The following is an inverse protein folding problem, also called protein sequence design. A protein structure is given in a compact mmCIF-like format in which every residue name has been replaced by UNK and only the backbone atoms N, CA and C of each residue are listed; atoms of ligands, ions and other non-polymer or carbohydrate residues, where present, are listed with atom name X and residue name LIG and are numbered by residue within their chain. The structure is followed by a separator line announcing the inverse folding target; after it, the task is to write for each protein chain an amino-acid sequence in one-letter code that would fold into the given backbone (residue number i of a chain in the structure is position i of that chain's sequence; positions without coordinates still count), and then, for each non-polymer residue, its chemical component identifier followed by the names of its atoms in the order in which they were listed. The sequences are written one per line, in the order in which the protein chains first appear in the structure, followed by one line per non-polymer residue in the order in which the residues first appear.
data_IF_816361110860
#
_entry.id   IF_816361110860
#
_cell.length_a   1.000
_cell.length_b   1.000
_cell.length_c   1.000
_cell.angle_alpha   90.00
_cell.angle_beta   90.00
_cell.angle_gamma   90.00
#
_symmetry.space_group_name_H-M   'P 1'
#
loop_
_entity.id
_entity.type
_entity.pdbx_description
1 polymer ?
#
# COMPACT_ATOMS: atom_id res chain seq x y z
N UNK A 1 10.64 10.20 1.85
CA UNK A 1 9.69 9.91 2.55
C UNK A 1 10.33 8.60 3.04
N UNK A 2 9.85 7.49 4.30
CA UNK A 2 10.34 6.90 4.61
C UNK A 2 9.36 5.82 4.40
N UNK A 3 10.05 4.45 4.07
CA UNK A 3 9.19 2.85 4.33
C UNK A 3 8.43 2.84 5.39
N UNK A 4 7.94 1.61 5.78
CA UNK A 4 7.37 0.86 6.32
C UNK A 4 7.73 0.91 7.74
N UNK A 5 8.43 0.67 7.97
CA UNK A 5 9.87 0.74 9.49
C UNK A 5 11.18 1.08 9.60
N UNK A 6 11.12 2.28 10.13
CA UNK A 6 12.43 3.18 10.57
C UNK A 6 12.93 2.81 11.48
N UNK A 7 14.00 3.68 11.87
CA UNK A 7 14.95 4.32 12.36
C UNK A 7 16.06 4.78 12.72
N UNK A 8 16.53 5.34 13.62
CA UNK A 8 17.66 6.05 13.65
C UNK A 8 18.86 5.00 14.65
N UNK A 9 19.75 4.40 13.65
CA UNK A 9 20.82 3.96 14.69
C UNK A 9 22.10 4.61 14.95
N UNK A 10 22.31 4.83 16.13
CA UNK A 10 23.79 5.45 16.87
C UNK A 10 24.39 4.76 17.79
N UNK A 11 25.88 4.21 16.95
CA UNK A 11 26.74 3.91 17.65
C UNK A 11 27.66 4.38 18.10
N UNK A 12 28.03 4.12 20.03
CA UNK A 12 28.95 4.64 20.97
C UNK A 12 29.45 3.82 21.71
N UNK A 13 30.83 3.90 21.45
CA UNK A 13 31.82 3.33 22.72
C UNK A 13 31.32 1.02 22.67
N UNK A 14 30.97 0.90 21.41
CA UNK A 14 31.07 0.05 21.23
C UNK A 14 29.55 -0.28 20.96
N UNK A 15 28.66 0.47 21.59
CA UNK A 15 27.16 -0.21 21.61
C UNK A 15 26.56 0.20 20.45
N UNK A 16 25.41 -0.34 19.81
CA UNK A 16 24.79 -0.08 18.44
C UNK A 16 23.25 -0.25 19.47
N UNK A 17 22.67 0.84 19.23
CA UNK A 17 21.41 1.35 19.68
C UNK A 17 20.22 1.58 18.60
N UNK A 18 19.10 1.09 18.43
CA UNK A 18 18.53 1.59 17.52
C UNK A 18 17.40 2.30 17.63
N UNK A 19 17.04 3.78 17.92
CA UNK A 19 16.16 4.78 18.07
C UNK A 19 14.96 4.79 16.82
N UNK A 20 13.54 4.05 17.54
CA UNK A 20 12.25 4.24 16.59
C UNK A 20 11.18 4.31 17.58
N UNK A 21 10.43 4.98 16.84
CA UNK A 21 9.08 4.87 17.14
C UNK A 21 7.73 4.20 16.71
N UNK A 22 6.66 4.06 17.70
CA UNK A 22 5.39 3.30 17.11
C UNK A 22 4.83 4.43 16.36
N UNK A 23 4.20 3.53 15.13
CA UNK A 23 3.65 4.61 14.32
C UNK A 23 4.30 5.39 13.52
N UNK A 24 5.82 5.80 13.78
CA UNK A 24 6.05 6.96 13.02
C UNK A 24 7.55 6.29 12.51
N UNK A 25 7.80 6.49 10.92
CA UNK A 25 8.49 6.36 10.07
C UNK A 25 9.72 7.57 9.85
N UNK A 26 9.79 8.81 10.52
CA UNK A 26 10.45 9.99 9.81
C UNK A 26 11.43 10.11 10.28
N UNK A 27 12.64 9.57 10.10
CA UNK A 27 13.58 9.57 10.22
C UNK A 27 14.14 11.22 11.38
N UNK A 28 13.98 12.43 11.01
CA UNK A 28 13.81 13.59 11.33
C UNK A 28 12.94 13.35 12.58
N UNK A 29 11.84 13.08 12.79
CA UNK A 29 10.89 12.91 13.90
C UNK A 29 11.16 12.11 14.85
N UNK A 30 11.79 10.95 14.69
CA UNK A 30 13.07 10.52 15.39
C UNK A 30 14.29 11.01 16.35
N UNK A 31 14.76 11.62 15.17
CA UNK A 31 16.04 12.45 15.77
C UNK A 31 15.30 13.46 16.89
N UNK A 32 14.64 14.13 16.45
CA UNK A 32 14.01 15.34 17.01
C UNK A 32 13.74 14.70 18.30
N UNK A 33 12.66 13.65 18.43
CA UNK A 33 12.26 12.88 19.44
C UNK A 33 13.31 12.24 20.80
N UNK A 34 14.33 11.74 19.81
CA UNK A 34 15.36 11.30 21.25
C UNK A 34 16.71 12.25 20.90
N UNK A 35 16.45 13.36 20.59
CA UNK A 35 17.84 14.74 20.32
C UNK A 35 19.44 14.27 19.49
N UNK A 36 18.87 13.13 19.21
CA UNK A 36 19.91 12.87 18.39
C UNK A 36 20.62 13.89 17.11
N UNK A 37 21.93 13.72 17.14
CA UNK A 37 22.42 14.99 16.42
C UNK A 37 23.68 14.68 16.26
N UNK A 38 23.97 15.29 14.64
CA UNK A 38 25.22 15.25 14.35
C UNK A 38 26.16 15.50 14.96
N UNK A 39 27.30 14.87 15.08
CA UNK A 39 28.60 14.53 16.18
C UNK A 39 29.53 14.86 15.06
N UNK A 40 30.22 15.90 15.55
CA UNK A 40 31.58 16.65 14.45
C UNK A 40 32.79 16.29 15.94
N UNK A 41 32.99 14.95 15.49
CA UNK A 41 34.15 14.95 16.39
C UNK A 41 34.57 13.45 16.74
N UNK A 42 36.23 13.23 16.90
CA UNK A 42 36.15 11.46 17.34
C UNK A 42 35.64 11.12 18.37
N UNK A 43 34.91 11.35 19.21
CA UNK A 43 34.29 10.72 20.70
C UNK A 43 32.83 11.01 20.43
N UNK A 44 32.48 11.37 19.13
CA UNK A 44 30.83 12.11 19.17
C UNK A 44 30.01 10.50 18.26
N UNK A 45 29.03 10.51 19.09
CA UNK A 45 28.65 9.50 18.46
C UNK A 45 28.18 9.22 16.98
N UNK A 46 28.29 8.31 16.34
CA UNK A 46 27.84 8.33 15.15
C UNK A 46 26.81 7.67 15.02
N UNK A 47 25.70 8.48 13.95
CA UNK A 47 24.51 7.46 13.31
C UNK A 47 23.71 7.89 11.99
N UNK A 48 23.05 6.66 11.83
CA UNK A 48 22.64 6.43 10.20
C UNK A 48 21.47 6.25 10.33
N UNK A 49 20.71 6.71 9.48
CA UNK A 49 19.55 6.02 9.04
C UNK A 49 18.90 5.38 8.85
N UNK A 50 17.90 4.27 9.15
CA UNK A 50 17.83 3.00 8.31
C UNK A 50 16.41 2.16 8.52
N UNK A 51 15.98 1.62 7.64
CA UNK A 51 14.69 0.96 7.06
C UNK A 51 14.72 -0.56 7.28
N UNK A 52 13.79 -1.21 7.76
CA UNK A 52 13.31 -2.40 7.52
C UNK A 52 12.06 -2.93 6.39
N UNK A 53 12.37 -3.12 5.00
CA UNK A 53 11.36 -2.91 4.15
C UNK A 53 10.64 -4.31 3.86
N UNK A 54 9.43 -4.33 3.84
CA UNK A 54 9.18 -5.85 3.55
C UNK A 54 9.05 -5.56 1.65
N UNK A 55 9.21 -6.71 1.44
CA UNK A 55 9.69 -7.30 -0.10
C UNK A 55 8.60 -8.50 -0.45
N UNK A 56 9.08 -9.89 0.45
CA UNK A 56 8.39 -10.73 -0.34
C UNK A 56 7.04 -11.14 0.29
N UNK A 57 6.73 -10.58 1.33
CA UNK A 57 5.93 -11.01 2.73
C UNK A 57 5.59 -9.87 3.94
N UNK A 58 4.76 -10.25 4.41
CA UNK A 58 4.59 -9.04 5.62
C UNK A 58 4.87 -9.82 7.31
N UNK A 59 5.00 -11.06 7.42
CA UNK A 59 5.43 -11.77 8.42
C UNK A 59 6.42 -12.56 9.03
N UNK A 60 7.60 -13.17 7.92
CA UNK A 60 8.58 -13.63 7.87
C UNK A 60 9.67 -12.33 7.69
N UNK A 61 10.18 -12.32 8.54
CA UNK A 61 11.96 -11.66 8.54
C UNK A 61 12.59 -11.80 7.20
N UNK A 62 12.70 -12.78 6.67
CA UNK A 62 13.44 -13.04 5.37
C UNK A 62 12.63 -12.82 4.52
N UNK A 63 11.64 -11.95 4.33
CA UNK A 63 10.63 -11.25 3.72
C UNK A 63 11.03 -9.67 3.33
N UNK A 64 12.33 -9.34 4.16
CA UNK A 64 12.50 -8.27 4.67
C UNK A 64 13.84 -7.92 3.91
N UNK A 65 14.36 -6.53 3.32
CA UNK A 65 15.31 -5.83 3.01
C UNK A 65 15.69 -5.27 4.15
N UNK A 66 16.92 -4.79 4.42
CA UNK A 66 17.53 -3.71 5.14
C UNK A 66 18.10 -2.78 4.22
N UNK A 67 18.10 -1.44 4.83
CA UNK A 67 18.51 -0.44 3.61
C UNK A 67 19.01 0.76 4.75
N UNK A 68 19.76 1.40 4.13
CA UNK A 68 20.40 2.96 4.49
C UNK A 68 19.93 3.74 3.49
N UNK A 69 19.14 4.93 4.54
CA UNK A 69 18.17 5.79 3.78
C UNK A 69 19.08 6.76 3.21
N UNK A 70 20.77 7.24 3.89
CA UNK A 70 21.83 7.68 3.88
C UNK A 70 23.60 6.68 3.33
N UNK A 71 22.95 5.69 2.81
CA UNK A 71 23.76 4.91 2.20
C UNK A 71 24.75 4.31 3.37
N UNK A 72 25.14 3.27 3.22
CA UNK A 72 25.98 2.11 4.34
C UNK A 72 27.34 3.05 4.66
N UNK A 73 27.59 3.54 5.82
CA UNK A 73 28.60 4.14 6.87
C UNK A 73 29.90 3.28 6.53
N UNK A 74 30.75 3.81 7.04
CA UNK A 74 32.28 2.91 6.82
C UNK A 74 32.09 2.10 8.52
N UNK A 75 31.44 2.45 9.58
CA UNK A 75 31.66 1.74 10.26
C UNK A 75 30.43 1.14 10.86
N UNK A 76 29.97 0.94 10.18
CA UNK A 76 28.63 -0.36 9.70
C UNK A 76 29.37 -1.58 9.64
N UNK A 77 29.04 -3.16 10.95
CA UNK A 77 30.13 -3.81 10.77
C UNK A 77 28.67 -4.91 10.02
N UNK A 78 29.04 -6.33 9.81
CA UNK A 78 28.30 -6.71 9.38
C UNK A 78 26.60 -7.20 10.78
N UNK A 79 27.39 -7.50 11.77
CA UNK A 79 26.48 -7.93 12.59
C UNK A 79 25.23 -6.85 13.17
N UNK A 80 26.13 -5.61 12.96
CA UNK A 80 24.84 -4.70 13.25
C UNK A 80 23.50 -4.78 12.42
N UNK A 81 23.66 -5.19 11.22
CA UNK A 81 22.54 -5.40 10.16
C UNK A 81 21.49 -6.14 10.46
N UNK A 82 22.14 -7.62 11.23
CA UNK A 82 21.50 -8.68 11.63
C UNK A 82 20.61 -8.32 13.00
N UNK A 83 21.19 -7.16 14.04
CA UNK A 83 20.36 -6.89 15.05
C UNK A 83 19.53 -6.15 14.95
N UNK A 84 19.56 -5.00 14.09
CA UNK A 84 19.15 -3.49 13.66
C UNK A 84 17.31 -4.14 12.67
N UNK A 85 17.79 -5.22 11.79
CA UNK A 85 16.56 -5.80 11.49
C UNK A 85 15.69 -6.63 11.57
N UNK A 86 16.41 -7.34 12.88
CA UNK A 86 15.51 -7.99 13.94
C UNK A 86 14.73 -6.71 14.82
N UNK A 87 15.29 -5.71 15.26
CA UNK A 87 14.78 -5.22 16.42
C UNK A 87 13.74 -3.88 15.40
N UNK A 88 13.93 -3.87 14.03
CA UNK A 88 13.30 -2.74 13.31
C UNK A 88 11.73 -4.14 13.28
N UNK A 89 12.09 -4.82 12.65
CA UNK A 89 10.72 -6.46 12.47
C UNK A 89 10.22 -6.32 13.70
N UNK A 90 10.77 -6.67 14.56
CA UNK A 90 9.96 -6.96 15.72
C UNK A 90 9.14 -5.77 16.24
N UNK A 91 9.54 -4.58 16.79
CA UNK A 91 8.82 -3.51 16.56
C UNK A 91 7.43 -3.44 15.16
N UNK A 92 7.62 -4.08 13.84
CA UNK A 92 6.45 -3.43 12.99
C UNK A 92 5.73 -4.92 13.66
N UNK A 93 6.36 -6.63 14.11
CA UNK A 93 5.31 -7.49 14.59
C UNK A 93 4.72 -7.09 15.25
N UNK A 94 4.72 -5.38 16.22
CA UNK A 94 4.06 -5.87 17.57
C UNK A 94 2.86 -5.06 17.27
N UNK A 95 2.52 -4.42 15.93
CA UNK A 95 1.41 -3.83 15.45
C UNK A 95 0.43 -4.94 15.21
N UNK A 96 1.03 -6.37 14.87
CA UNK A 96 0.07 -7.41 14.34
C UNK A 96 -1.05 -8.20 15.67
N UNK A 97 -1.81 -8.62 15.29
CA UNK A 97 -2.60 -9.16 16.35
C UNK A 97 -3.17 -10.78 16.03
N UNK A 98 -2.33 -11.43 14.80
CA UNK A 98 -2.73 -12.48 14.81
C UNK A 98 -3.61 -12.53 13.68
N UNK A 99 -4.32 -11.62 12.86
CA UNK A 99 -5.36 -11.36 11.84
C UNK A 99 -5.13 -9.91 11.45
N UNK A 100 -4.97 -9.19 12.37
CA UNK A 100 -4.99 -7.67 11.19
C UNK A 100 -3.92 -7.06 11.87
N UNK A 101 -3.67 -6.10 10.95
CA UNK A 101 -1.92 -5.30 10.71
C UNK A 101 -2.63 -4.12 10.41
N UNK A 102 -2.22 -3.11 11.40
CA UNK A 102 -2.72 -1.98 11.70
C UNK A 102 -1.67 -0.56 11.49
N UNK A 103 -1.72 -0.29 10.77
CA UNK A 103 -0.72 1.45 10.12
C UNK A 103 -1.92 2.58 10.39
N UNK A 104 -0.85 3.50 11.11
CA UNK A 104 -2.13 4.85 11.65
C UNK A 104 -1.76 5.67 10.44
N UNK A 105 -0.42 5.81 9.99
CA UNK A 105 -0.43 6.64 9.19
C UNK A 105 0.05 6.44 7.65
N UNK A 106 0.99 6.88 6.85
CA UNK A 106 1.23 6.80 5.40
C UNK A 106 1.94 5.26 5.20
N UNK A 107 1.65 3.96 4.28
CA UNK A 107 2.49 3.19 4.05
C UNK A 107 3.15 3.34 2.99
N UNK A 108 4.67 3.13 2.44
CA UNK A 108 5.55 3.38 2.01
C UNK A 108 5.41 1.69 1.41
N UNK A 109 4.82 0.60 1.13
CA UNK A 109 4.65 -0.99 0.49
C UNK A 109 5.16 -1.32 -0.73
N UNK A 110 5.49 0.16 -1.58
CA UNK A 110 6.13 0.03 -2.72
C UNK A 110 6.19 -1.44 -3.36
N UNK A 111 7.87 -1.64 -2.32
CA UNK A 111 8.50 -3.04 -2.91
C UNK A 111 7.29 -4.54 -2.23
N UNK A 112 6.71 -4.53 -1.80
CA UNK A 112 5.83 -5.25 -1.68
C UNK A 112 5.24 -5.97 -2.40
N UNK A 113 5.87 -7.47 -2.73
CA UNK A 113 4.99 -8.59 -3.59
C UNK A 113 3.83 -9.41 -3.49
N UNK A 114 3.65 -9.90 -2.02
CA UNK A 114 2.92 -10.75 -1.55
C UNK A 114 2.50 -10.01 -0.25
N UNK A 115 1.03 -10.38 -0.40
CA UNK A 115 0.44 -9.96 1.16
C UNK A 115 -0.24 -11.72 1.34
N UNK A 116 -0.15 -11.73 2.52
CA UNK A 116 -0.40 -13.45 3.25
C UNK A 116 -2.32 -13.45 3.22
N UNK A 117 -2.69 -14.94 2.85
CA UNK A 117 -4.05 -14.99 2.31
C UNK A 117 -5.02 -15.00 4.01
N UNK A 118 -5.76 -14.41 3.85
CA UNK A 118 -6.78 -14.42 5.24
C UNK A 118 -6.89 -13.24 6.12
N UNK A 119 -5.72 -12.26 5.88
CA UNK A 119 -4.92 -11.09 7.01
C UNK A 119 -6.15 -10.01 6.31
N UNK A 120 -6.15 -9.38 7.94
CA UNK A 120 -7.03 -7.51 7.16
C UNK A 120 -5.43 -6.59 7.48
N UNK A 121 -5.91 -5.65 6.47
CA UNK A 121 -4.53 -4.68 6.43
C UNK A 121 -5.31 -3.54 6.98
N UNK A 122 -4.88 -2.71 7.65
CA UNK A 122 -5.34 -1.55 7.70
C UNK A 122 -4.28 -0.06 7.74
N UNK A 123 -4.51 0.38 7.16
CA UNK A 123 -3.48 1.87 6.40
C UNK A 123 -4.67 2.91 6.87
N UNK A 124 -4.24 3.70 7.96
CA UNK A 124 -5.00 5.01 8.24
C UNK A 124 -4.86 6.05 7.12
N UNK A 125 -3.56 6.47 6.47
CA UNK A 125 -3.03 7.03 5.66
C UNK A 125 -3.67 6.52 4.36
N UNK A 126 -2.36 7.53 3.46
CA UNK A 126 -2.60 6.85 1.89
C UNK A 126 -1.08 5.68 1.99
N UNK A 127 -1.62 4.44 1.11
CA UNK A 127 -0.48 3.68 0.87
C UNK A 127 -0.10 3.28 -0.75
N UNK A 128 1.18 2.85 -1.12
CA UNK A 128 1.83 2.92 -2.15
C UNK A 128 1.87 1.08 -2.12
N UNK A 129 1.33 0.45 -3.13
CA UNK A 129 1.19 -0.78 -3.08
C UNK A 129 1.57 -1.24 -4.59
N UNK A 130 2.26 -0.63 -4.89
CA UNK A 130 3.13 -0.14 -7.04
C UNK A 130 2.85 -2.00 -6.96
N UNK A 131 3.61 -2.93 -6.49
CA UNK A 131 3.91 -4.26 -7.40
C UNK A 131 3.56 -5.31 -7.00
N UNK A 132 2.32 -4.94 -6.31
CA UNK A 132 1.30 -5.80 -5.92
C UNK A 132 0.70 -6.20 -6.99
N UNK A 133 0.74 -7.32 -7.68
CA UNK A 133 0.24 -7.77 -8.78
C UNK A 133 -1.22 -8.30 -8.83
N UNK A 134 -1.22 -9.28 -8.05
CA UNK A 134 -2.25 -9.80 -7.04
C UNK A 134 -2.59 -9.29 -5.91
N UNK A 135 -3.70 -10.20 -5.04
CA UNK A 135 -4.36 -10.01 -4.02
C UNK A 135 -4.90 -11.01 -3.17
N UNK A 136 -4.21 -12.19 -2.39
CA UNK A 136 -4.74 -13.39 -2.09
C UNK A 136 -6.62 -13.33 -1.86
N UNK A 137 -7.35 -14.36 -1.28
CA UNK A 137 -8.27 -14.77 -1.45
C UNK A 137 -8.59 -14.39 0.33
N UNK A 138 -9.61 -14.22 0.71
CA UNK A 138 -10.14 -13.59 2.12
C UNK A 138 -9.28 -12.34 2.91
N UNK A 139 -8.39 -11.47 2.10
CA UNK A 139 -7.83 -10.72 2.26
C UNK A 139 -8.72 -9.47 2.35
N UNK A 140 -8.97 -8.37 3.60
CA UNK A 140 -9.65 -7.30 3.60
C UNK A 140 -8.19 -5.99 3.53
N UNK A 141 -8.70 -5.25 2.57
CA UNK A 141 -7.72 -4.18 2.27
C UNK A 141 -8.50 -2.86 3.11
N UNK A 142 -7.88 -2.04 3.89
CA UNK A 142 -8.61 -0.83 4.07
C UNK A 142 -7.76 0.18 4.51
N UNK A 143 -7.82 1.11 3.08
CA UNK A 143 -6.94 2.44 3.04
C UNK A 143 -7.86 3.57 3.67
N UNK A 144 -7.58 4.32 4.77
CA UNK A 144 -7.92 6.03 4.49
C UNK A 144 -8.00 6.95 3.92
N UNK A 145 -6.43 7.21 3.18
CA UNK A 145 -6.28 7.63 2.09
C UNK A 145 -5.92 7.72 0.78
N UNK A 146 -5.41 7.97 -0.35
CA UNK A 146 -5.21 7.64 -1.62
C UNK A 146 -4.68 5.64 -2.11
N UNK A 147 -4.52 4.79 -2.77
CA UNK A 147 -4.33 3.87 -2.77
C UNK A 147 -3.08 3.40 -4.34
N UNK A 148 -2.29 3.57 -4.56
CA UNK A 148 -1.76 3.44 -5.69
C UNK A 148 -1.17 2.13 -5.53
N UNK A 149 -1.62 1.09 -6.97
CA UNK A 149 -1.67 -0.45 -6.76
C UNK A 149 -1.67 -0.60 -8.90
N UNK A 150 -0.80 0.11 -9.15
CA UNK A 150 -0.76 0.22 -10.73
C UNK A 150 -0.49 -0.77 -11.15
N UNK A 151 -0.13 -2.04 -10.57
CA UNK A 151 0.32 -3.00 -11.30
C UNK A 151 -0.74 -4.64 -10.66
N UNK A 152 -1.59 -3.86 -10.46
CA UNK A 152 -2.46 -4.74 -9.63
C UNK A 152 -2.99 -5.33 -10.85
N UNK A 153 -3.44 -6.78 -11.22
CA UNK A 153 -3.78 -7.09 -12.77
C UNK A 153 -5.10 -7.79 -12.48
N UNK A 154 -5.14 -8.58 -10.94
CA UNK A 154 -6.30 -9.50 -10.68
C UNK A 154 -6.76 -9.64 -9.41
N UNK A 155 -8.11 -9.46 -8.98
CA UNK A 155 -8.40 -9.45 -6.98
C UNK A 155 -9.33 -11.11 -7.34
N UNK A 156 -8.83 -11.97 -6.33
CA UNK A 156 -9.64 -12.66 -6.17
C UNK A 156 -11.23 -12.44 -5.46
N UNK A 157 -12.23 -13.22 -5.89
CA UNK A 157 -13.18 -13.59 -4.88
C UNK A 157 -13.37 -13.69 -3.58
N UNK A 158 -14.15 -13.12 -2.85
CA UNK A 158 -14.35 -12.87 -1.62
C UNK A 158 -13.41 -11.44 -1.08
N UNK A 159 -12.46 -10.76 -1.72
CA UNK A 159 -11.49 -9.30 -1.74
C UNK A 159 -12.71 -8.62 -1.55
N UNK A 160 -12.59 -7.62 -0.45
CA UNK A 160 -12.75 -6.77 -0.01
C UNK A 160 -11.79 -5.19 0.10
N UNK A 161 -11.93 -4.57 -0.72
CA UNK A 161 -11.26 -3.35 -1.12
C UNK A 161 -11.97 -2.11 -0.88
N UNK A 162 -11.35 -1.24 0.66
CA UNK A 162 -11.78 -0.03 0.73
C UNK A 162 -10.85 0.94 1.08
N UNK A 163 -11.08 1.74 -0.29
CA UNK A 163 -10.15 2.99 0.10
C UNK A 163 -11.10 4.79 -0.22
N UNK A 164 -10.37 5.02 1.19
CA UNK A 164 -11.36 6.58 1.53
C UNK A 164 -11.02 7.93 0.49
N UNK A 165 -9.33 7.40 0.12
CA UNK A 165 -9.36 8.81 -1.56
C UNK A 165 -9.08 8.12 -2.73
N UNK A 166 -8.56 8.26 -3.46
CA UNK A 166 -8.27 8.45 -4.53
C UNK A 166 -7.63 6.98 -5.00
N UNK A 167 -8.19 6.12 -5.97
CA UNK A 167 -7.39 4.98 -6.52
C UNK A 167 -6.41 4.61 -8.11
N UNK A 168 -5.52 4.31 -7.64
CA UNK A 168 -5.08 4.22 -9.21
C UNK A 168 -4.81 2.33 -9.22
N UNK A 169 -5.82 1.91 -10.35
CA UNK A 169 -5.67 0.56 -10.32
C UNK A 169 -5.70 0.29 -11.78
N UNK A 170 -4.46 1.03 -12.67
CA UNK A 170 -4.69 1.34 -14.18
C UNK A 170 -4.77 -0.33 -14.32
N UNK A 171 -3.81 -1.21 -14.25
CA UNK A 171 -3.41 -2.29 -14.70
C UNK A 171 -4.57 -3.27 -14.50
N UNK A 172 -5.58 -3.40 -13.49
CA UNK A 172 -6.66 -4.34 -13.46
C UNK A 172 -7.45 -4.16 -14.64
N UNK A 173 -7.79 -5.63 -15.21
CA UNK A 173 -8.45 -5.96 -16.18
C UNK A 173 -9.74 -6.97 -16.05
N UNK A 174 -9.99 -7.53 -14.95
CA UNK A 174 -10.64 -7.68 -14.34
C UNK A 174 -11.20 -7.96 -12.76
N UNK A 175 -12.22 -7.90 -12.30
CA UNK A 175 -12.92 -7.72 -11.24
C UNK A 175 -13.82 -9.39 -11.07
N UNK A 176 -13.63 -10.67 -10.25
CA UNK A 176 -14.47 -11.25 -10.24
C UNK A 176 -15.89 -10.96 -9.10
N UNK A 177 -16.44 -12.28 -9.45
CA UNK A 177 -17.96 -12.16 -8.62
C UNK A 177 -17.64 -12.12 -7.06
N UNK A 178 -18.45 -11.00 -6.76
CA UNK A 178 -18.93 -10.77 -5.03
C UNK A 178 -17.28 -10.13 -4.10
N UNK A 179 -16.75 -9.66 -5.12
CA UNK A 179 -15.86 -8.67 -5.00
C UNK A 179 -16.83 -7.56 -4.79
N UNK A 180 -16.21 -6.10 -3.56
CA UNK A 180 -16.65 -5.46 -3.11
C UNK A 180 -15.40 -4.25 -3.23
N UNK A 181 -15.81 -3.32 -4.10
CA UNK A 181 -14.81 -2.37 -4.34
C UNK A 181 -15.17 -0.81 -4.09
N UNK A 182 -15.10 0.26 -2.93
CA UNK A 182 -15.32 1.03 -2.50
C UNK A 182 -14.51 1.91 -2.34
N UNK A 183 -14.22 3.13 -3.40
CA UNK A 183 -13.16 4.34 -3.54
C UNK A 183 -13.95 5.68 -3.33
N UNK A 184 -13.64 6.10 -1.93
CA UNK A 184 -14.47 7.51 -1.95
C UNK A 184 -13.85 8.79 -2.51
N UNK A 185 -12.57 8.98 -3.99
CA UNK A 185 -12.16 9.99 -4.58
C UNK A 185 -12.52 9.25 -5.88
N UNK A 186 -11.87 9.24 -6.80
CA UNK A 186 -11.54 9.21 -8.09
C UNK A 186 -10.87 7.93 -8.19
N UNK A 187 -11.27 7.05 -8.79
CA UNK A 187 -10.26 6.09 -9.59
C UNK A 187 -10.15 6.06 -11.04
N UNK A 188 -8.72 5.47 -11.34
CA UNK A 188 -8.64 5.15 -12.78
C UNK A 188 -8.57 3.91 -12.43
N UNK A 189 -9.56 2.71 -13.47
CA UNK A 189 -9.78 1.42 -14.02
C UNK A 189 -9.81 1.42 -15.42
N UNK A 190 -8.40 2.15 -15.94
CA UNK A 190 -8.41 2.58 -17.13
C UNK A 190 -8.39 0.75 -18.47
N UNK A 191 -7.89 -0.18 -17.85
CA UNK A 191 -7.97 -1.11 -18.33
C UNK A 191 -8.74 -2.12 -17.89
N UNK A 192 -10.21 -2.13 -16.93
CA UNK A 192 -10.63 -2.43 -17.02
C UNK A 192 -11.21 -2.89 -18.17
N UNK A 193 -11.85 -3.77 -18.43
CA UNK A 193 -12.68 -4.53 -19.60
C UNK A 193 -14.38 -4.77 -19.38
N UNK A 194 -14.12 -5.69 -18.44
CA UNK A 194 -15.68 -6.38 -18.19
C UNK A 194 -15.71 -6.43 -16.30
N UNK A 195 -16.86 -5.98 -16.03
CA UNK A 195 -17.51 -6.14 -14.56
C UNK A 195 -18.91 -7.45 -14.63
N UNK A 196 -18.22 -8.47 -13.69
CA UNK A 196 -19.29 -9.63 -13.85
C UNK A 196 -20.55 -9.41 -12.69
N UNK A 197 -21.21 -10.42 -13.06
CA UNK A 197 -22.61 -10.24 -12.03
C UNK A 197 -22.02 -9.99 -10.63
N UNK A 198 -22.99 -10.01 -9.80
CA UNK A 198 -22.54 -10.05 -7.88
C UNK A 198 -21.32 -8.54 -7.91
N UNK A 199 -20.48 -8.20 -8.27
CA UNK A 199 -19.89 -7.00 -7.97
C UNK A 199 -20.74 -5.83 -7.69
N UNK A 200 -20.17 -5.56 -6.87
CA UNK A 200 -20.12 -4.04 -6.23
C UNK A 200 -19.49 -2.65 -6.18
N UNK A 201 -19.46 -2.35 -7.50
CA UNK A 201 -18.58 -0.94 -7.34
C UNK A 201 -19.12 0.06 -6.96
N UNK A 202 -18.50 1.00 -5.95
CA UNK A 202 -19.05 2.39 -5.57
C UNK A 202 -17.40 3.21 -5.66
N UNK A 203 -17.57 4.38 -6.46
CA UNK A 203 -16.56 5.11 -6.79
C UNK A 203 -17.34 6.84 -6.22
N UNK A 204 -16.77 7.41 -5.24
CA UNK A 204 -17.51 8.74 -4.97
C UNK A 204 -16.91 9.85 -5.86
N UNK A 205 -15.98 9.70 -6.54
CA UNK A 205 -15.43 11.00 -7.58
C UNK A 205 -15.58 10.58 -8.37
N UNK A 206 -15.08 11.06 -10.02
CA UNK A 206 -15.02 10.33 -11.21
C UNK A 206 -14.29 8.99 -11.52
N UNK A 207 -14.38 8.25 -12.23
CA UNK A 207 -14.16 6.90 -12.85
C UNK A 207 -13.22 7.18 -14.59
N UNK A 208 -12.24 6.43 -14.39
CA UNK A 208 -11.63 6.50 -15.92
C UNK A 208 -12.00 5.06 -16.24
N UNK A 209 -12.92 4.24 -17.47
CA UNK A 209 -13.32 2.90 -17.65
C UNK A 209 -12.99 3.42 -18.93
N UNK A 210 -11.82 3.85 -19.51
CA UNK A 210 -11.91 3.60 -21.08
C UNK A 210 -11.80 2.45 -21.46
N UNK A 211 -11.76 1.56 -21.18
CA UNK A 211 -11.61 0.01 -21.55
C UNK A 211 -13.06 -0.87 -21.58
N UNK A 212 -13.78 -0.25 -20.48
CA UNK A 212 -15.31 -1.03 -20.70
C UNK A 212 -16.26 -1.45 -21.52
N UNK A 213 -15.90 -2.31 -22.02
CA UNK A 213 -16.84 -2.85 -22.86
C UNK A 213 -18.21 -3.79 -22.43
N UNK A 214 -17.75 -4.19 -21.36
CA UNK A 214 -19.13 -5.20 -21.08
C UNK A 214 -19.73 -4.50 -19.35
N UNK A 215 -21.16 -4.59 -19.21
CA UNK A 215 -21.96 -4.38 -17.99
C UNK A 215 -23.22 -5.57 -17.66
N UNK A 216 -23.40 -6.76 -17.72
CA UNK A 216 -24.14 -7.54 -17.32
C UNK A 216 -25.18 -6.92 -16.37
N UNK A 217 -26.41 -7.31 -16.91
CA UNK A 217 -27.81 -7.17 -16.04
C UNK A 217 -27.70 -7.08 -14.90
N UNK A 218 -27.64 -6.38 -13.51
CA UNK A 218 -27.74 -6.24 -12.58
C UNK A 218 -26.94 -5.96 -11.74
N UNK A 219 -26.03 -5.72 -12.04
CA UNK A 219 -24.47 -5.04 -11.85
C UNK A 219 -25.03 -3.73 -11.01
N UNK A 220 -24.57 -3.26 -9.70
CA UNK A 220 -24.77 -2.17 -9.33
C UNK A 220 -23.33 -1.57 -9.15
N UNK A 221 -23.37 -0.40 -10.04
CA UNK A 221 -22.60 0.61 -9.97
C UNK A 221 -22.92 1.51 -9.56
N UNK A 222 -21.95 2.71 -8.98
CA UNK A 222 -22.54 4.21 -8.47
C UNK A 222 -20.98 4.76 -8.40
N UNK A 223 -20.97 5.91 -9.58
CA UNK A 223 -19.86 6.78 -9.41
C UNK A 223 -20.38 8.24 -9.50
N UNK A 224 -19.78 8.68 -8.08
CA UNK A 224 -20.98 10.38 -7.78
C UNK A 224 -20.37 11.34 -8.85
N UNK A 225 -19.13 11.35 -9.15
CA UNK A 225 -18.71 12.08 -10.83
C UNK A 225 -18.55 11.98 -11.84
N UNK A 226 -18.24 12.05 -12.86
CA UNK A 226 -18.31 12.07 -14.53
C UNK A 226 -17.22 10.67 -14.36
N UNK A 227 -17.69 9.99 -15.62
CA UNK A 227 -17.01 8.68 -16.36
C UNK A 227 -16.30 9.36 -17.44
N UNK A 228 -15.02 8.58 -17.63
CA UNK A 228 -14.25 9.06 -19.07
C UNK A 228 -14.40 7.56 -19.43
N UNK A 229 -14.48 7.34 -20.63
CA UNK A 229 -15.10 6.49 -21.96
C UNK A 229 -14.44 6.69 -22.97
N UNK A 230 -13.08 6.64 -22.36
CA UNK A 230 -11.71 6.71 -23.65
C UNK A 230 -12.05 7.33 -24.70
N UNK A 231 -12.86 8.30 -24.70
CA UNK A 231 -13.18 9.63 -25.48
C UNK A 231 -13.64 11.08 -24.76
N UNK A 232 -14.40 10.83 -24.13
CA UNK A 232 -14.99 12.22 -22.80
C UNK A 232 -15.46 11.73 -21.76
N UNK A 233 -15.81 12.70 -21.08
CA UNK A 233 -16.30 12.33 -19.46
C UNK A 233 -17.73 13.02 -20.17
N UNK A 234 -18.33 11.62 -19.48
CA UNK A 234 -19.93 11.61 -19.30
C UNK A 234 -20.62 11.46 -17.80
N UNK A 235 -21.89 11.81 -17.69
CA UNK A 235 -23.01 11.34 -16.23
C UNK A 235 -22.64 9.97 -16.34
N UNK A 236 -22.74 8.70 -15.11
CA UNK A 236 -22.79 8.08 -15.14
C UNK A 236 -23.75 6.91 -15.63
N UNK A 237 -24.71 7.49 -15.76
CA UNK A 237 -26.27 6.65 -16.70
C UNK A 237 -26.01 6.83 -18.15
N UNK A 238 -25.63 7.86 -18.49
CA UNK A 238 -25.18 7.60 -19.90
C UNK A 238 -24.25 6.60 -20.38
N UNK A 239 -23.24 6.96 -19.71
CA UNK A 239 -21.83 5.86 -19.51
C UNK A 239 -22.58 4.29 -19.98
N UNK A 240 -23.41 3.90 -18.64
CA UNK A 240 -23.77 2.63 -18.71
C UNK A 240 -24.54 2.12 -19.58
N UNK A 241 -25.72 3.07 -19.79
CA UNK A 241 -26.51 2.78 -21.12
C UNK A 241 -26.04 2.42 -22.25
N UNK A 242 -24.94 3.32 -22.74
CA UNK A 242 -23.74 2.93 -23.87
C UNK A 242 -22.79 1.46 -24.06
N UNK A 243 -22.26 1.32 -22.96
CA UNK A 243 -21.85 0.09 -22.34
C UNK A 243 -22.60 -1.37 -22.55
N UNK A 244 -24.27 -0.89 -22.14
CA UNK A 244 -24.74 -2.12 -22.13
C UNK A 244 -25.65 -2.59 -23.64
N UNK A 245 -25.53 -1.41 -24.30
CA UNK A 245 -26.23 -1.60 -25.71
C UNK A 245 -25.11 -1.85 -26.93
N UNK A 246 -23.72 -1.38 -26.67
CA UNK A 246 -22.17 -2.14 -27.19
C UNK A 246 -22.75 -3.87 -26.87
N UNK A 247 -22.48 -4.27 -25.82
CA UNK A 247 -22.37 -5.34 -25.53
C UNK A 247 -23.92 -6.31 -25.97
N UNK A 248 -24.73 -6.47 -26.46
CA UNK A 248 -25.95 -6.96 -27.34
C UNK A 248 -25.97 -7.15 -28.41
N UNK A 249 -24.80 -6.76 -29.34
CA UNK A 249 -24.28 -6.80 -30.35
C UNK A 249 -23.49 -8.05 -30.63
#
# INVERSE_FOLDING_TARGET
MCQVKSGEAVYAGGDLRIYHLPGEDSHNAIREHFHIRDGLGAAASRHTPIECIPVRGLFDIEDYDFVFDAGRPDWWEEWMTERAKHELFAAWMAEWDGKTLVRKGYADLRSLTEIPAGVTLRIGGCANLSSLTTIPAGVTLRIGGDANLISLTTIPAGVTLRIGGDANLISLTTIPAGVTLRIGGCANLSSLTTIPAGVTLRIGGGANLSSLTTIPAGVKITIGGEVFDGTRWRKEATFIARVRRAGRR
#
